data_IF_625923735680
#
_entry.id   IF_625923735680
#
_cell.length_a   1.000
_cell.length_b   1.000
_cell.length_c   1.000
_cell.angle_alpha   90.00
_cell.angle_beta   90.00
_cell.angle_gamma   90.00
#
_symmetry.space_group_name_H-M   'P 1'
#
loop_
_entity.id
_entity.type
_entity.pdbx_description
1 polymer ?
#
# COMPACT_ATOMS: atom_id res chain seq x y z
N UNK A 1 -9.72 -63.11 -29.31
CA UNK A 1 -10.23 -64.64 -28.96
C UNK A 1 -10.56 -64.11 -27.25
N UNK A 2 -11.91 -64.62 -27.04
CA UNK A 2 -12.13 -65.28 -25.42
C UNK A 2 -11.41 -65.45 -24.80
N UNK A 3 -11.98 -65.06 -23.05
CA UNK A 3 -12.86 -64.74 -22.80
C UNK A 3 -12.54 -64.10 -21.35
N UNK A 4 -13.62 -63.70 -20.64
CA UNK A 4 -14.25 -63.03 -19.69
C UNK A 4 -14.21 -64.07 -18.30
N UNK A 5 -13.66 -63.75 -17.56
CA UNK A 5 -14.85 -64.21 -15.98
C UNK A 5 -14.89 -62.97 -15.15
N UNK A 6 -16.03 -63.02 -15.20
CA UNK A 6 -17.16 -62.00 -14.29
C UNK A 6 -18.17 -63.23 -13.47
N UNK A 7 -18.35 -63.34 -11.88
CA UNK A 7 -18.87 -63.95 -11.20
C UNK A 7 -18.80 -63.12 -9.68
N UNK A 8 -19.86 -61.99 -8.97
CA UNK A 8 -21.33 -62.60 -8.84
C UNK A 8 -21.81 -61.16 -7.97
N UNK A 9 -22.81 -60.65 -8.63
CA UNK A 9 -23.49 -59.97 -7.51
C UNK A 9 -24.90 -61.19 -7.15
N UNK A 10 -25.45 -61.01 -5.79
CA UNK A 10 -26.54 -60.77 -5.19
C UNK A 10 -26.94 -61.13 -3.95
N UNK A 11 -27.52 -60.01 -3.66
CA UNK A 11 -29.01 -60.11 -2.70
C UNK A 11 -28.84 -59.07 -2.16
N UNK A 12 -29.64 -57.96 -2.55
CA UNK A 12 -31.45 -57.07 -2.29
C UNK A 12 -31.70 -58.01 -0.50
N UNK A 13 -32.86 -56.89 -0.14
CA UNK A 13 -33.36 -55.80 -0.31
C UNK A 13 -34.04 -55.16 1.11
N UNK A 14 -33.72 -53.64 0.88
CA UNK A 14 -34.47 -52.33 1.02
C UNK A 14 -35.11 -52.14 2.38
N UNK A 15 -34.98 -51.46 3.10
CA UNK A 15 -36.16 -50.15 3.60
C UNK A 15 -35.20 -48.65 3.50
N UNK A 16 -35.86 -47.76 3.05
CA UNK A 16 -35.83 -46.65 2.94
C UNK A 16 -35.11 -45.74 3.75
N UNK A 17 -34.31 -44.27 2.55
CA UNK A 17 -33.65 -43.26 3.00
C UNK A 17 -34.98 -42.13 3.16
N UNK A 18 -34.40 -41.06 3.83
CA UNK A 18 -33.04 -40.16 4.29
C UNK A 18 -32.62 -39.51 5.20
N UNK A 19 -30.79 -39.09 5.26
CA UNK A 19 -30.46 -38.36 6.02
C UNK A 19 -29.08 -37.95 5.06
N UNK A 20 -29.24 -36.69 4.81
CA UNK A 20 -28.21 -35.84 3.61
C UNK A 20 -26.81 -35.98 4.45
N UNK A 21 -26.09 -36.48 4.35
CA UNK A 21 -24.19 -36.59 4.26
C UNK A 21 -24.32 -35.10 4.10
N UNK A 22 -23.60 -34.52 5.13
CA UNK A 22 -22.85 -33.57 5.55
C UNK A 22 -21.85 -33.28 5.14
N UNK A 23 -21.49 -32.79 3.55
CA UNK A 23 -20.99 -32.31 2.77
C UNK A 23 -19.92 -31.23 3.90
N UNK A 24 -18.95 -32.01 4.71
CA UNK A 24 -17.98 -30.69 5.33
C UNK A 24 -16.90 -30.53 4.35
N UNK A 25 -17.13 -29.58 3.90
CA UNK A 25 -15.98 -28.68 2.96
C UNK A 25 -15.13 -28.37 4.06
N UNK A 26 -14.18 -28.97 4.36
CA UNK A 26 -13.13 -28.47 5.22
C UNK A 26 -12.25 -27.46 4.51
N UNK A 27 -12.25 -26.21 5.35
CA UNK A 27 -12.73 -24.85 4.99
C UNK A 27 -10.68 -25.02 5.16
N UNK A 28 -10.06 -25.04 3.53
CA UNK A 28 -8.65 -25.29 2.98
C UNK A 28 -8.27 -23.54 3.79
N UNK A 29 -7.46 -23.97 4.73
CA UNK A 29 -6.58 -22.47 4.90
C UNK A 29 -5.76 -21.96 4.02
N UNK A 30 -6.03 -21.24 3.83
CA UNK A 30 -5.06 -19.90 2.12
C UNK A 30 -3.64 -19.70 3.38
N UNK A 31 -2.92 -20.58 2.33
CA UNK A 31 -1.56 -20.55 3.01
C UNK A 31 -1.32 -18.77 2.32
N UNK A 32 -0.55 -18.18 2.95
CA UNK A 32 0.22 -16.69 2.82
C UNK A 32 1.36 -16.86 1.53
N UNK A 33 1.91 -15.99 0.86
CA UNK A 33 3.17 -16.22 -0.10
C UNK A 33 4.33 -16.68 0.63
N UNK A 34 4.21 -15.77 1.62
CA UNK A 34 5.75 -16.44 2.53
C UNK A 34 5.71 -17.64 2.60
N UNK A 35 4.40 -18.17 2.96
CA UNK A 35 4.70 -19.90 3.76
C UNK A 35 4.93 -20.38 2.39
N UNK A 36 4.09 -20.70 0.81
CA UNK A 36 4.20 -21.06 0.52
C UNK A 36 6.16 -20.57 -0.31
N UNK A 37 6.36 -19.94 -0.45
CA UNK A 37 7.53 -19.81 -0.89
C UNK A 37 8.97 -20.31 0.08
N UNK A 38 8.33 -20.48 1.59
CA UNK A 38 8.97 -21.06 2.56
C UNK A 38 9.34 -22.68 2.29
N UNK A 39 7.63 -23.50 1.73
CA UNK A 39 7.47 -24.43 1.74
C UNK A 39 8.44 -24.60 0.33
N UNK A 40 8.50 -24.63 -0.41
CA UNK A 40 9.07 -24.44 -1.89
C UNK A 40 10.64 -24.22 -1.69
N UNK A 41 11.19 -23.38 -0.93
CA UNK A 41 12.91 -23.15 -1.17
C UNK A 41 13.24 -23.90 0.23
N UNK A 42 12.21 -24.74 1.70
CA UNK A 42 12.93 -25.36 2.61
C UNK A 42 13.39 -24.58 3.47
N UNK A 43 13.15 -23.48 3.55
CA UNK A 43 13.42 -22.47 4.39
C UNK A 43 12.64 -22.75 5.84
N UNK A 44 13.59 -22.11 6.78
CA UNK A 44 12.83 -22.30 8.35
C UNK A 44 11.83 -21.37 8.29
N UNK A 45 10.63 -21.56 9.25
CA UNK A 45 9.12 -20.52 9.32
C UNK A 45 10.00 -19.13 9.74
N UNK A 46 10.39 -19.39 10.92
CA UNK A 46 11.18 -17.75 11.57
C UNK A 46 12.18 -16.96 10.12
N UNK A 47 12.78 -17.42 9.49
CA UNK A 47 13.16 -16.18 8.26
C UNK A 47 12.17 -15.72 7.94
N UNK A 48 11.70 -16.12 7.04
CA UNK A 48 10.41 -15.78 6.19
C UNK A 48 10.02 -14.67 6.84
N UNK A 49 9.47 -15.24 8.04
CA UNK A 49 8.36 -13.87 9.21
C UNK A 49 9.15 -13.31 9.74
N UNK A 50 10.69 -13.29 10.05
CA UNK A 50 11.79 -12.22 10.09
C UNK A 50 11.42 -11.78 9.21
N UNK A 51 11.73 -11.34 7.68
CA UNK A 51 11.30 -10.70 6.54
C UNK A 51 10.06 -10.00 6.51
N UNK A 52 9.08 -10.59 6.51
CA UNK A 52 7.80 -9.99 6.70
C UNK A 52 7.16 -9.32 8.17
N UNK A 53 7.74 -9.27 8.63
CA UNK A 53 7.85 -8.47 9.94
C UNK A 53 8.98 -7.25 9.55
N UNK A 54 9.93 -7.29 9.07
CA UNK A 54 10.57 -5.99 8.62
C UNK A 54 10.07 -5.40 7.33
N UNK A 55 9.44 -5.97 6.86
CA UNK A 55 8.95 -5.52 5.57
C UNK A 55 7.58 -4.49 5.93
N UNK A 56 6.94 -5.34 6.92
CA UNK A 56 6.01 -4.22 7.58
C UNK A 56 6.19 -2.99 8.11
N UNK A 57 7.37 -3.07 8.81
CA UNK A 57 8.04 -1.82 9.19
C UNK A 57 8.06 -0.61 8.20
N UNK A 58 8.56 -1.17 7.50
CA UNK A 58 9.33 -0.37 6.15
C UNK A 58 7.81 0.13 5.35
N UNK A 59 6.84 -0.72 5.02
CA UNK A 59 5.67 -0.56 4.33
C UNK A 59 4.91 0.72 5.57
N UNK A 60 4.90 0.51 6.77
CA UNK A 60 4.49 1.12 7.70
C UNK A 60 5.01 2.74 7.64
N UNK A 61 6.41 3.15 7.89
CA UNK A 61 7.19 3.89 7.92
C UNK A 61 6.84 5.22 6.28
N UNK A 62 7.11 4.03 5.66
CA UNK A 62 7.21 4.66 4.39
C UNK A 62 5.57 5.41 3.64
N UNK A 63 4.83 4.47 4.09
CA UNK A 63 3.29 5.00 4.25
C UNK A 63 2.93 6.59 5.23
N UNK A 64 3.76 6.03 6.22
CA UNK A 64 3.78 7.44 7.19
C UNK A 64 4.36 8.35 6.93
N UNK A 65 5.25 8.45 6.26
CA UNK A 65 6.08 9.76 5.40
C UNK A 65 5.66 10.43 4.60
N UNK A 66 4.49 9.39 3.85
CA UNK A 66 3.99 10.09 2.54
C UNK A 66 2.56 10.29 2.95
N UNK A 67 2.17 10.36 3.82
CA UNK A 67 0.52 10.36 4.21
C UNK A 67 0.33 10.56 5.38
N UNK A 68 1.29 10.88 5.91
CA UNK A 68 1.41 11.92 7.52
C UNK A 68 -0.35 12.13 8.28
N UNK A 69 -0.89 13.25 7.09
CA UNK A 69 -2.46 13.76 7.43
C UNK A 69 -3.20 12.07 7.80
N UNK A 70 -3.02 11.38 7.19
CA UNK A 70 -4.16 10.10 7.64
C UNK A 70 -4.11 9.49 9.02
N UNK A 71 -3.21 10.04 9.20
CA UNK A 71 -3.21 9.56 10.79
C UNK A 71 -3.63 10.60 11.54
N UNK A 72 -3.92 11.97 11.45
CA UNK A 72 -4.27 12.75 12.41
C UNK A 72 -5.58 12.48 12.93
N UNK A 73 -5.56 12.85 14.05
CA UNK A 73 -6.62 12.79 15.03
C UNK A 73 -6.73 10.75 15.31
N UNK A 74 -6.00 10.19 14.89
CA UNK A 74 -6.51 8.58 15.11
C UNK A 74 -4.97 7.94 15.85
N UNK A 75 -4.80 8.41 17.23
CA UNK A 75 -3.89 8.27 18.63
C UNK A 75 -3.73 6.59 18.19
N UNK A 76 -5.12 5.94 18.39
CA UNK A 76 -5.36 4.38 19.02
C UNK A 76 -4.79 3.45 17.83
N UNK A 77 -4.71 4.02 16.28
CA UNK A 77 -4.12 3.07 14.90
C UNK A 77 -2.92 3.27 14.91
N UNK A 78 -2.10 4.94 15.15
CA UNK A 78 -0.93 4.77 15.04
C UNK A 78 -0.19 3.79 16.51
N UNK A 79 -0.34 4.31 17.55
CA UNK A 79 0.05 3.39 18.62
C UNK A 79 -0.05 2.23 18.32
N UNK A 80 -1.09 1.37 17.77
CA UNK A 80 -1.20 0.03 17.45
C UNK A 80 -0.11 -0.17 16.56
N UNK A 81 0.54 0.59 15.66
CA UNK A 81 1.40 0.39 14.78
C UNK A 81 3.14 0.89 15.52
N UNK A 82 3.19 1.76 16.16
CA UNK A 82 4.18 1.81 16.86
C UNK A 82 4.88 0.79 18.23
N UNK A 83 3.58 0.57 18.51
CA UNK A 83 3.55 -0.87 19.69
C UNK A 83 3.89 -2.52 18.75
N UNK A 84 3.23 -2.42 17.51
CA UNK A 84 3.94 -3.46 16.76
C UNK A 84 5.22 -3.68 16.32
N UNK A 85 5.86 -2.82 15.95
CA UNK A 85 6.94 -2.08 15.60
C UNK A 85 7.90 -2.03 16.39
N UNK A 86 7.87 -1.61 18.42
CA UNK A 86 8.57 -1.93 18.48
C UNK A 86 8.70 -3.49 19.65
N UNK A 87 7.70 -3.91 19.27
CA UNK A 87 7.69 -5.41 19.84
C UNK A 87 8.89 -6.06 19.08
N UNK A 88 8.84 -5.74 17.51
CA UNK A 88 9.39 -6.39 16.69
C UNK A 88 10.90 -6.19 16.89
N UNK A 89 11.02 -4.72 17.08
CA UNK A 89 12.43 -4.45 16.96
C UNK A 89 13.15 -5.39 18.35
N UNK A 90 12.19 -4.97 19.37
CA UNK A 90 13.14 -6.03 20.61
C UNK A 90 13.50 -7.20 20.34
N UNK A 91 12.93 -8.41 19.70
CA UNK A 91 13.10 -9.35 19.43
C UNK A 91 14.45 -9.48 18.71
N UNK A 92 14.80 -8.53 17.67
CA UNK A 92 16.20 -8.39 17.09
C UNK A 92 17.39 -8.29 17.67
N UNK A 93 16.94 -7.74 19.38
CA UNK A 93 17.95 -7.97 20.50
C UNK A 93 18.83 -9.10 20.14
N UNK A 94 18.10 -10.28 20.20
CA UNK A 94 18.64 -11.72 19.78
C UNK A 94 18.51 -12.38 18.61
N UNK A 95 18.70 -11.62 17.87
CA UNK A 95 19.07 -12.13 16.59
C UNK A 95 20.49 -11.73 15.93
N UNK A 96 20.86 -11.62 14.66
CA UNK A 96 22.19 -11.44 13.71
C UNK A 96 23.03 -10.45 13.71
N UNK A 97 23.69 -10.27 14.13
CA UNK A 97 24.63 -8.91 14.30
C UNK A 97 24.05 -7.59 13.18
N UNK A 98 23.75 -8.25 12.11
CA UNK A 98 23.10 -6.54 11.27
C UNK A 98 21.72 -6.47 12.18
N UNK A 99 20.91 -7.42 12.53
CA UNK A 99 19.28 -7.62 13.53
C UNK A 99 19.99 -6.01 14.59
N UNK A 100 20.86 -6.69 15.31
CA UNK A 100 20.92 -5.69 16.87
C UNK A 100 21.52 -4.78 16.27
N UNK A 101 21.96 -4.07 15.42
CA UNK A 101 22.55 -2.93 14.11
C UNK A 101 21.05 -1.78 13.82
N UNK A 102 20.22 -2.79 13.93
CA UNK A 102 18.91 -2.07 13.47
C UNK A 102 18.28 -1.86 14.66
N UNK A 103 18.11 -2.59 15.82
CA UNK A 103 17.54 -2.45 16.83
C UNK A 103 18.43 -1.20 17.16
N UNK A 104 19.86 -1.01 17.48
CA UNK A 104 19.91 0.46 17.63
C UNK A 104 20.01 1.39 16.66
N UNK A 105 20.08 1.04 15.01
CA UNK A 105 20.01 2.54 14.53
C UNK A 105 18.20 2.75 15.04
N UNK A 106 17.22 2.10 15.44
CA UNK A 106 16.03 2.00 16.01
C UNK A 106 15.78 3.32 16.89
N UNK A 107 16.37 2.73 18.02
CA UNK A 107 16.92 3.66 19.18
C UNK A 107 17.49 4.66 18.84
N UNK A 108 18.73 5.27 18.33
CA UNK A 108 19.35 6.18 18.56
C UNK A 108 19.00 7.13 17.58
N UNK A 109 18.10 6.83 16.12
CA UNK A 109 17.33 7.36 15.48
C UNK A 109 15.75 8.17 16.27
N UNK A 110 15.59 7.57 17.11
CA UNK A 110 14.33 8.16 18.22
C UNK A 110 13.14 7.68 17.11
N UNK A 111 13.10 6.73 16.36
CA UNK A 111 12.03 6.14 14.90
C UNK A 111 10.50 7.20 16.05
N UNK A 112 10.39 6.48 17.55
CA UNK A 112 8.99 6.32 17.67
C UNK A 112 9.43 8.20 18.31
N UNK A 113 9.67 8.58 19.08
CA UNK A 113 9.55 10.24 18.84
C UNK A 113 9.43 10.99 17.49
N UNK A 114 10.00 10.81 16.72
CA UNK A 114 9.86 11.47 15.60
C UNK A 114 8.51 11.35 14.86
N UNK A 115 8.18 9.87 14.76
CA UNK A 115 6.69 9.68 14.51
C UNK A 115 5.47 10.25 15.00
N UNK A 116 5.92 10.27 16.37
CA UNK A 116 4.95 11.06 17.34
C UNK A 116 4.83 12.53 17.18
N UNK A 117 6.28 13.37 17.05
CA UNK A 117 6.31 14.44 16.28
C UNK A 117 5.73 14.92 15.31
N UNK A 118 5.83 14.13 14.27
CA UNK A 118 5.40 14.43 12.91
C UNK A 118 4.17 14.43 12.96
N UNK A 119 3.37 13.60 13.50
CA UNK A 119 1.61 13.34 13.83
C UNK A 119 1.44 14.74 14.80
N UNK A 120 1.96 15.29 15.93
CA UNK A 120 1.85 16.38 16.15
C UNK A 120 1.89 17.60 15.29
N UNK A 121 2.88 17.89 14.70
CA UNK A 121 2.77 18.96 13.61
C UNK A 121 1.64 19.05 12.78
N UNK A 122 1.57 17.61 12.29
CA UNK A 122 1.01 17.48 11.12
C UNK A 122 -0.96 17.68 11.61
N UNK A 123 -1.33 17.65 12.84
CA UNK A 123 -2.34 17.85 14.30
C UNK A 123 -2.40 19.39 13.76
N UNK A 124 -1.73 19.88 14.15
CA UNK A 124 -1.32 21.72 14.17
C UNK A 124 -1.58 21.83 13.13
N UNK A 125 -1.13 21.86 12.34
CA UNK A 125 -1.79 21.81 10.46
C UNK A 125 -2.91 21.95 10.57
N UNK A 126 -3.15 20.67 10.74
CA UNK A 126 -5.32 20.54 10.14
C UNK A 126 -6.06 21.35 11.18
N UNK A 127 -5.61 21.13 13.09
CA UNK A 127 -6.40 22.53 13.66
C UNK A 127 -6.55 23.62 13.50
N UNK A 128 -5.30 24.41 13.01
CA UNK A 128 -5.28 25.83 12.04
C UNK A 128 -5.86 25.74 11.04
N UNK A 129 -5.87 25.01 10.61
CA UNK A 129 -6.57 25.12 8.68
C UNK A 129 -8.33 24.56 8.90
N UNK A 130 -8.60 24.74 10.36
CA UNK A 130 -10.19 24.38 11.00
C UNK A 130 -10.83 22.93 10.83
N UNK A 131 -9.82 21.60 10.72
CA UNK A 131 -9.92 20.52 11.23
C UNK A 131 -10.28 20.37 12.43
N UNK A 132 -11.26 20.23 12.93
CA UNK A 132 -11.67 19.90 14.09
C UNK A 132 -11.69 18.38 15.10
N UNK A 133 -10.91 17.60 14.08
CA UNK A 133 -11.05 16.43 14.62
C UNK A 133 -11.62 15.28 13.38
N UNK A 134 -10.84 13.76 13.68
CA UNK A 134 -10.85 12.54 13.16
C UNK A 134 -12.11 13.13 11.99
N UNK A 135 -11.80 12.59 10.82
CA UNK A 135 -12.82 12.30 9.51
C UNK A 135 -13.60 10.94 9.50
N UNK A 136 -13.39 10.39 10.10
CA UNK A 136 -14.01 8.92 10.23
C UNK A 136 -14.77 9.25 11.27
N UNK A 137 -14.71 9.54 12.42
CA UNK A 137 -15.92 9.84 13.49
C UNK A 137 -16.87 10.84 13.29
N UNK A 138 -16.23 12.44 12.23
CA UNK A 138 -17.17 13.12 11.41
C UNK A 138 -18.11 12.11 10.39
N UNK A 139 -17.61 11.31 9.57
CA UNK A 139 -18.28 10.43 8.78
C UNK A 139 -19.34 9.63 9.40
N UNK A 140 -18.86 9.02 10.48
CA UNK A 140 -20.05 7.92 11.58
C UNK A 140 -21.43 9.25 11.67
N UNK A 141 -20.77 10.36 12.57
CA UNK A 141 -21.53 11.42 12.94
C UNK A 141 -22.75 11.80 11.95
N UNK A 142 -21.97 11.95 10.84
CA UNK A 142 -22.86 12.11 9.61
C UNK A 142 -23.84 11.24 9.33
N UNK A 143 -23.36 9.74 9.00
CA UNK A 143 -24.41 8.83 8.68
C UNK A 143 -25.09 8.44 9.85
N UNK A 144 -25.06 8.46 10.65
CA UNK A 144 -25.93 8.46 11.83
C UNK A 144 -27.23 9.54 11.98
N UNK A 145 -26.67 10.73 11.85
CA UNK A 145 -27.28 12.51 11.79
C UNK A 145 -28.50 12.12 10.74
N UNK A 146 -28.07 11.27 9.67
CA UNK A 146 -28.81 11.53 8.12
C UNK A 146 -29.81 10.25 7.98
N UNK A 147 -28.96 9.01 8.45
CA UNK A 147 -29.53 7.79 8.31
C UNK A 147 -30.78 7.68 9.09
N UNK A 148 -30.69 8.04 10.80
CA UNK A 148 -31.98 7.59 11.20
C UNK A 148 -33.23 8.44 11.27
N UNK A 149 -33.07 10.01 10.63
CA UNK A 149 -34.35 10.71 10.34
C UNK A 149 -35.12 10.04 9.16
N UNK A 150 -34.01 10.21 8.07
CA UNK A 150 -34.71 8.76 7.03
C UNK A 150 -35.03 8.06 7.36
N UNK A 151 -35.08 6.64 8.10
CA UNK A 151 -35.37 5.68 8.31
C UNK A 151 -37.07 6.14 9.35
N UNK A 152 -36.76 6.72 10.11
CA UNK A 152 -38.02 7.66 10.84
C UNK A 152 -38.87 7.92 10.05
N UNK A 153 -38.61 8.49 8.40
CA UNK A 153 -39.89 9.36 7.87
C UNK A 153 -40.02 8.11 6.81
N UNK A 154 -39.28 7.02 6.49
CA UNK A 154 -39.69 5.90 6.03
C UNK A 154 -40.46 5.00 6.42
N UNK A 155 -40.35 4.66 7.53
CA UNK A 155 -41.17 3.89 8.68
C UNK A 155 -42.78 4.71 8.57
N UNK A 156 -42.76 6.09 9.09
CA UNK A 156 -44.17 6.71 9.40
C UNK A 156 -44.78 7.21 8.07
N UNK A 157 -44.06 6.44 6.84
CA UNK A 157 -44.41 6.74 5.67
C UNK A 157 -45.31 5.20 5.41
N UNK A 158 -44.68 4.32 5.63
CA UNK A 158 -45.21 3.31 5.53
C UNK A 158 -46.30 2.35 6.33
N UNK A 159 -46.28 3.04 7.81
CA UNK A 159 -47.33 3.25 8.28
C UNK A 159 -48.84 4.24 8.19
N UNK A 160 -48.87 5.59 7.36
CA UNK A 160 -49.62 6.89 7.22
C UNK A 160 -50.31 6.15 5.82
N UNK A 161 -49.41 5.63 4.75
CA UNK A 161 -50.25 5.89 3.41
C UNK A 161 -49.57 4.31 2.64
N UNK A 162 -50.52 3.24 3.28
CA UNK A 162 -50.38 1.91 2.49
C UNK A 162 -50.74 1.97 1.30
N UNK A 163 -51.47 3.12 0.62
CA UNK A 163 -51.92 2.58 -1.00
C UNK A 163 -50.66 3.49 -1.56
N UNK A 164 -49.41 4.21 -1.06
CA UNK A 164 -48.80 4.93 -1.85
C UNK A 164 -47.65 3.92 -1.80
N UNK A 165 -47.59 2.56 -1.59
CA UNK A 165 -46.05 1.80 -1.79
C UNK A 165 -45.87 1.55 -2.95
N UNK A 166 -46.02 1.82 -4.35
CA UNK A 166 -45.64 1.76 -5.37
C UNK A 166 -44.94 2.84 -6.06
N UNK A 167 -45.21 4.23 -5.68
CA UNK A 167 -44.61 5.06 -5.94
C UNK A 167 -43.52 5.48 -5.10
N UNK A 168 -43.53 5.05 -3.60
CA UNK A 168 -42.09 5.42 -2.75
C UNK A 168 -41.03 5.13 -2.87
N UNK A 169 -40.96 3.79 -4.25
CA UNK A 169 -39.55 2.76 -4.32
C UNK A 169 -38.37 4.15 -4.88
N UNK A 170 -39.27 4.98 -6.26
CA UNK A 170 -38.15 5.85 -6.45
C UNK A 170 -37.60 7.37 -5.18
N UNK A 171 -38.22 7.33 -4.68
CA UNK A 171 -37.86 8.59 -3.32
C UNK A 171 -36.99 8.14 -2.78
N UNK A 172 -37.54 6.60 -1.78
CA UNK A 172 -36.57 5.91 -0.83
C UNK A 172 -35.27 5.70 -1.93
N UNK A 173 -35.08 5.59 -3.18
CA UNK A 173 -33.42 5.20 -3.87
C UNK A 173 -33.00 6.62 -3.95
N UNK A 174 -33.62 7.83 -3.97
CA UNK A 174 -32.79 9.36 -4.06
C UNK A 174 -32.08 9.39 -2.36
N UNK A 175 -33.24 8.58 -1.51
CA UNK A 175 -32.78 9.26 -0.40
C UNK A 175 -32.01 8.13 0.46
N UNK A 176 -32.00 6.92 -0.14
CA UNK A 176 -30.78 5.64 0.32
C UNK A 176 -29.47 6.47 -0.35
N UNK A 177 -29.56 6.82 -1.55
CA UNK A 177 -28.33 7.97 -2.32
C UNK A 177 -27.46 8.87 -1.90
N UNK A 178 -28.62 9.61 -0.94
CA UNK A 178 -27.98 11.46 -0.30
C UNK A 178 -26.78 10.85 0.64
N UNK A 179 -27.33 9.49 1.78
CA UNK A 179 -25.72 9.77 2.83
C UNK A 179 -24.36 9.39 1.66
N UNK A 180 -24.54 8.51 0.96
CA UNK A 180 -23.23 8.17 0.11
C UNK A 180 -22.57 9.41 -0.58
N UNK A 181 -23.63 10.17 -1.09
CA UNK A 181 -23.24 11.56 -2.35
C UNK A 181 -22.61 12.18 -0.73
N UNK A 182 -22.68 12.87 0.27
CA UNK A 182 -22.87 13.66 1.16
C UNK A 182 -21.25 13.01 1.51
N UNK A 183 -21.08 11.62 1.75
CA UNK A 183 -19.67 10.70 2.35
C UNK A 183 -18.87 11.31 1.29
N UNK A 184 -19.15 11.23 -0.04
CA UNK A 184 -17.99 11.24 -1.31
C UNK A 184 -17.81 12.41 -1.41
N UNK A 185 -18.47 13.33 -0.82
CA UNK A 185 -18.07 14.79 -0.53
C UNK A 185 -17.43 15.61 0.05
N UNK A 186 -17.54 15.07 1.35
CA UNK A 186 -16.51 14.96 2.44
C UNK A 186 -15.42 14.17 2.29
N UNK A 187 -14.95 12.68 1.92
CA UNK A 187 -14.05 12.61 1.23
C UNK A 187 -13.23 13.27 0.48
N UNK A 188 -13.78 13.18 -0.63
CA UNK A 188 -13.12 14.69 -1.53
C UNK A 188 -12.58 16.11 -0.96
N UNK A 189 -13.33 16.23 0.18
CA UNK A 189 -12.64 17.66 0.76
C UNK A 189 -11.84 17.47 1.15
N UNK A 190 -11.34 16.38 2.00
CA UNK A 190 -10.43 15.61 2.65
C UNK A 190 -9.12 15.19 1.61
N UNK A 191 -9.52 14.91 0.58
CA UNK A 191 -8.23 14.30 -0.18
C UNK A 191 -7.87 15.47 -0.72
N UNK A 192 -8.69 16.59 -1.29
CA UNK A 192 -8.05 18.15 -1.31
C UNK A 192 -7.63 18.89 -0.48
N UNK A 193 -7.75 18.61 0.67
CA UNK A 193 -6.78 19.15 1.66
C UNK A 193 -6.17 18.40 1.98
N UNK A 194 -5.70 16.87 2.11
CA UNK A 194 -4.32 16.44 1.94
C UNK A 194 -3.34 16.85 0.94
N UNK A 195 -4.13 17.05 -0.53
CA UNK A 195 -2.98 17.44 -1.37
C UNK A 195 -2.53 18.87 -1.21
N UNK A 196 -3.50 19.28 -0.83
CA UNK A 196 -2.74 20.99 -0.24
C UNK A 196 -1.71 21.39 0.26
N UNK A 197 -1.66 20.51 1.56
CA UNK A 197 -1.28 20.57 2.34
C UNK A 197 -0.18 19.41 2.92
N UNK A 198 0.15 18.89 2.08
CA UNK A 198 1.13 17.82 1.71
C UNK A 198 2.52 18.48 1.60
N UNK A 199 2.37 19.16 0.66
CA UNK A 199 4.22 19.82 0.65
C UNK A 199 4.62 20.85 1.89
N UNK A 200 3.25 21.40 2.54
CA UNK A 200 3.60 22.37 3.61
C UNK A 200 4.11 21.65 4.83
N UNK A 201 3.63 19.94 4.84
CA UNK A 201 4.35 19.38 6.18
C UNK A 201 5.68 18.80 5.64
N UNK A 202 5.54 18.07 4.08
CA UNK A 202 6.98 17.68 3.67
C UNK A 202 8.57 18.75 4.03
N UNK A 203 7.86 19.94 3.86
CA UNK A 203 9.09 21.21 4.03
C UNK A 203 9.20 21.44 5.58
N UNK A 204 8.45 21.43 6.41
CA UNK A 204 8.92 21.85 7.69
C UNK A 204 9.10 20.63 8.49
N UNK A 205 9.11 19.05 8.09
CA UNK A 205 8.82 18.23 8.40
C UNK A 205 10.60 17.58 8.01
N UNK A 206 11.53 17.75 6.72
CA UNK A 206 12.26 17.52 5.82
C UNK A 206 13.38 16.47 6.88
N UNK A 207 13.52 17.21 7.61
CA UNK A 207 14.47 16.19 8.31
C UNK A 207 14.07 14.77 9.05
N UNK A 208 13.09 14.92 9.89
CA UNK A 208 12.13 13.65 10.49
C UNK A 208 12.30 13.01 9.26
N UNK A 209 11.55 13.11 8.44
CA UNK A 209 11.22 12.68 6.76
C UNK A 209 11.94 11.67 6.71
N UNK A 210 13.51 12.20 6.17
CA UNK A 210 14.50 11.86 5.66
C UNK A 210 15.29 10.87 7.26
N UNK A 211 15.52 11.02 7.84
CA UNK A 211 15.54 10.23 8.99
C UNK A 211 15.04 8.72 8.90
N UNK A 212 13.30 8.71 9.03
CA UNK A 212 12.17 7.91 8.62
C UNK A 212 12.82 7.03 7.76
N UNK A 213 13.04 7.74 6.57
CA UNK A 213 13.11 6.96 5.23
C UNK A 213 14.08 6.28 4.87
N UNK A 214 15.70 6.94 5.89
CA UNK A 214 16.56 6.54 6.06
C UNK A 214 16.89 5.18 7.09
N UNK A 215 15.96 4.98 7.92
CA UNK A 215 16.08 3.83 8.71
C UNK A 215 15.00 2.86 7.80
N UNK A 216 13.88 3.28 7.10
CA UNK A 216 13.27 2.38 6.12
C UNK A 216 14.48 1.59 5.26
N UNK A 217 15.02 2.51 4.80
CA UNK A 217 16.34 1.95 3.73
C UNK A 217 17.74 0.76 4.31
N UNK A 218 17.61 1.18 5.55
CA UNK A 218 18.31 0.37 6.20
C UNK A 218 17.94 -1.17 6.17
N UNK A 219 16.80 -0.80 6.50
CA UNK A 219 15.61 -2.19 7.00
C UNK A 219 15.62 -2.81 5.68
N UNK A 220 15.72 -2.05 5.20
CA UNK A 220 15.22 -3.45 3.34
C UNK A 220 16.78 -3.51 2.56
N UNK A 221 17.89 -2.64 2.98
CA UNK A 221 18.98 -3.60 2.62
C UNK A 221 19.42 -4.85 3.15
N UNK A 222 18.95 -4.91 5.34
CA UNK A 222 19.11 -5.93 5.42
C UNK A 222 17.98 -7.09 5.54
N UNK A 223 16.99 -7.00 4.67
CA UNK A 223 16.24 -7.81 4.41
C UNK A 223 16.68 -8.40 3.14
N UNK A 224 17.20 -7.34 2.46
CA UNK A 224 18.14 -8.27 0.79
C UNK A 224 19.47 -8.99 1.16
N UNK A 225 19.86 -8.35 2.10
CA UNK A 225 20.96 -9.23 2.66
C UNK A 225 20.94 -10.98 3.23
N UNK A 226 19.83 -10.60 3.88
CA UNK A 226 19.60 -12.03 4.55
C UNK A 226 18.80 -12.91 3.86
N UNK A 227 18.16 -12.27 2.43
CA UNK A 227 17.06 -13.11 1.35
C UNK A 227 18.30 -13.86 0.93
N UNK A 228 19.64 -12.97 0.13
CA UNK A 228 20.42 -13.72 -0.53
C UNK A 228 21.30 -14.79 0.33
N UNK A 229 22.09 -14.27 1.31
CA UNK A 229 22.73 -15.48 2.61
C UNK A 229 21.05 -16.42 2.46
N UNK A 230 19.65 -16.96 2.33
CA UNK A 230 18.97 -17.95 2.58
C UNK A 230 18.98 -18.66 0.60
N UNK A 231 19.52 -17.32 -0.09
CA UNK A 231 19.55 -17.91 -1.42
C UNK A 231 18.20 -17.78 -2.35
N UNK A 232 17.46 -17.04 -1.77
CA UNK A 232 16.06 -16.94 -2.31
C UNK A 232 16.24 -16.12 -3.47
N UNK A 233 14.67 -16.22 -4.73
CA UNK A 233 15.24 -15.47 -5.71
C UNK A 233 14.50 -14.22 -5.51
N UNK A 234 15.43 -13.17 -5.05
CA UNK A 234 14.56 -11.55 -4.83
C UNK A 234 13.61 -11.15 -5.88
N UNK A 235 13.01 -11.71 -7.14
CA UNK A 235 11.91 -11.41 -7.68
C UNK A 235 10.96 -12.78 -7.57
N UNK A 236 10.61 -12.95 -6.77
CA UNK A 236 9.70 -13.53 -5.65
C UNK A 236 9.19 -12.56 -4.87
N UNK A 237 9.93 -11.97 -4.30
CA UNK A 237 9.74 -10.93 -2.96
C UNK A 237 8.82 -9.32 -4.09
N UNK A 238 7.65 -9.44 -3.93
CA UNK A 238 7.04 -8.36 -4.56
C UNK A 238 6.89 -7.66 -3.37
N UNK A 239 6.23 -6.01 -3.51
CA UNK A 239 5.64 -5.51 -2.18
C UNK A 239 5.59 -3.75 -2.76
N UNK A 240 4.60 -3.38 -1.80
CA UNK A 240 4.33 -2.14 -1.82
C UNK A 240 4.83 -1.28 -1.56
N UNK A 241 5.44 0.11 -1.61
CA UNK A 241 5.99 1.10 -0.93
C UNK A 241 5.20 2.72 -2.06
N UNK A 242 5.51 3.45 -1.25
CA UNK A 242 4.58 5.04 -1.53
C UNK A 242 5.84 5.80 -1.95
N UNK A 243 7.03 5.93 -1.62
CA UNK A 243 8.20 6.22 -2.40
C UNK A 243 8.74 5.70 -3.77
N UNK A 244 9.46 6.48 -4.09
CA UNK A 244 10.41 5.84 -5.07
C UNK A 244 11.96 6.48 -4.44
N UNK A 245 12.08 6.88 -2.95
CA UNK A 245 13.40 6.89 -2.99
C UNK A 245 14.56 5.88 -2.30
N UNK A 246 13.94 4.94 -2.32
CA UNK A 246 15.08 4.09 -2.13
C UNK A 246 15.96 3.37 -3.08
N UNK A 247 16.94 3.00 -2.80
CA UNK A 247 17.83 2.63 -3.34
C UNK A 247 17.81 0.66 -3.66
N UNK A 248 18.30 0.08 -4.53
CA UNK A 248 18.34 -1.10 -4.34
C UNK A 248 17.71 -2.22 -5.09
N UNK A 249 16.15 -1.54 -5.35
CA UNK A 249 14.86 -1.78 -5.65
C UNK A 249 14.85 -1.61 -7.10
N UNK A 250 13.79 -2.86 -8.02
CA UNK A 250 13.51 -2.51 -9.61
C UNK A 250 11.86 -2.54 -9.40
N UNK A 251 11.56 -1.05 -9.99
CA UNK A 251 10.07 -0.65 -9.97
C UNK A 251 9.20 -1.85 -11.12
N UNK A 252 8.33 -2.40 -10.50
CA UNK A 252 7.50 -3.44 -11.41
C UNK A 252 6.60 -2.17 -12.03
N UNK A 253 5.64 -1.70 -11.35
CA UNK A 253 4.42 -1.07 -11.62
C UNK A 253 4.49 0.01 -10.28
N UNK A 254 3.26 1.36 -11.31
CA UNK A 254 2.69 2.04 -10.39
C UNK A 254 1.54 2.26 -10.30
N UNK A 255 0.64 2.41 -9.42
CA UNK A 255 -0.65 2.82 -8.93
C UNK A 255 -1.56 3.93 -8.77
N UNK A 256 -2.11 4.66 -8.77
CA UNK A 256 -2.96 5.29 -7.96
C UNK A 256 -4.09 4.99 -6.97
N UNK A 257 -3.82 4.07 -6.20
CA UNK A 257 -5.15 4.01 -5.21
C UNK A 257 -5.54 5.21 -4.10
N UNK A 258 -6.70 5.22 -4.21
CA UNK A 258 -7.59 6.42 -3.46
C UNK A 258 -7.13 7.68 -3.25
N UNK A 259 -6.19 8.06 -4.04
CA UNK A 259 -5.69 9.34 -4.15
C UNK A 259 -4.21 9.05 -3.94
N UNK A 260 -3.40 8.21 -3.25
CA UNK A 260 -2.19 8.12 -2.95
C UNK A 260 -1.18 6.81 -4.06
N UNK A 261 -0.12 7.54 -4.36
CA UNK A 261 0.70 6.77 -5.40
C UNK A 261 1.60 5.57 -4.94
N UNK A 262 1.07 4.27 -5.65
CA UNK A 262 1.33 3.14 -4.97
C UNK A 262 2.59 2.39 -5.74
N UNK A 263 3.90 2.38 -5.17
CA UNK A 263 4.83 1.63 -6.11
C UNK A 263 5.40 -0.08 -6.14
N UNK A 264 4.70 -0.50 -7.18
CA UNK A 264 5.21 -2.04 -6.65
C UNK A 264 6.37 -2.15 -7.19
N UNK A 265 7.42 -2.82 -6.08
CA UNK A 265 8.60 -3.11 -6.20
C UNK A 265 9.29 -4.87 -5.82
N UNK A 266 10.54 -5.34 -6.43
CA UNK A 266 11.15 -6.27 -5.99
C UNK A 266 12.77 -6.01 -5.59
N UNK A 267 13.49 -6.33 -5.04
CA UNK A 267 14.72 -6.30 -5.00
C UNK A 267 15.82 -6.12 -6.15
N UNK A 268 16.67 -5.91 -6.23
CA UNK A 268 17.76 -5.82 -7.36
C UNK A 268 18.80 -6.27 -6.73
N UNK A 269 19.33 -7.44 -7.95
CA UNK A 269 20.83 -7.93 -7.58
C UNK A 269 22.01 -6.85 -7.01
N UNK A 270 22.84 -7.18 -5.83
CA UNK A 270 23.90 -6.55 -6.39
C UNK A 270 24.90 -6.36 -7.62
N UNK A 271 25.67 -5.38 -7.82
CA UNK A 271 26.64 -5.71 -9.10
C UNK A 271 27.45 -7.01 -8.94
N UNK A 272 28.01 -7.98 -9.50
CA UNK A 272 28.25 -9.38 -9.78
C UNK A 272 27.77 -10.95 -9.32
N UNK A 273 26.34 -10.64 -8.40
CA UNK A 273 25.91 -11.16 -8.17
C UNK A 273 24.64 -11.83 -9.08
N UNK A 274 25.24 -13.06 -9.51
CA UNK A 274 23.55 -13.76 -10.42
C UNK A 274 22.70 -14.14 -9.85
N UNK A 275 21.49 -13.80 -10.43
CA UNK A 275 20.48 -14.05 -9.99
C UNK A 275 19.62 -15.34 -9.31
N UNK A 276 19.33 -15.98 -8.34
CA UNK A 276 19.15 -17.36 -8.55
C UNK A 276 18.11 -18.10 -9.42
N UNK A 277 18.13 -19.21 -9.75
CA UNK A 277 17.11 -19.23 -10.92
C UNK A 277 15.59 -20.24 -9.57
N UNK A 278 14.22 -19.84 -10.08
CA UNK A 278 12.99 -19.76 -9.87
C UNK A 278 12.63 -21.13 -9.45
N UNK A 279 12.59 -22.12 -9.06
CA UNK A 279 11.94 -23.26 -8.75
C UNK A 279 10.83 -23.49 -9.25
N UNK A 280 10.35 -24.12 -10.02
CA UNK A 280 9.00 -24.92 -11.33
C UNK A 280 7.78 -24.09 -10.36
N UNK A 281 8.37 -25.12 -9.35
CA UNK A 281 6.93 -24.66 -8.01
C UNK A 281 6.39 -23.32 -7.54
N UNK A 282 7.48 -22.17 -8.05
CA UNK A 282 7.27 -21.01 -7.98
C UNK A 282 7.50 -19.94 -9.10
N UNK A 283 6.90 -20.28 -10.43
CA UNK A 283 7.04 -19.96 -11.51
C UNK A 283 5.64 -18.94 -11.55
N UNK A 284 4.79 -19.43 -10.86
CA UNK A 284 3.21 -18.87 -10.95
C UNK A 284 3.52 -17.35 -10.24
N UNK A 285 4.29 -17.48 -9.12
CA UNK A 285 4.28 -15.68 -8.65
C UNK A 285 5.35 -15.27 -9.18
N UNK A 286 6.19 -15.34 -10.39
CA UNK A 286 6.84 -14.70 -11.04
C UNK A 286 6.33 -13.88 -12.23
N UNK A 287 5.18 -14.29 -12.37
CA UNK A 287 4.06 -13.60 -13.47
C UNK A 287 4.23 -12.54 -13.19
N UNK A 288 3.85 -11.20 -13.96
CA UNK A 288 3.92 -10.16 -13.67
C UNK A 288 2.60 -9.90 -12.75
N UNK A 289 2.37 -9.03 -12.04
CA UNK A 289 0.96 -8.56 -11.31
C UNK A 289 -0.15 -8.20 -11.64
N UNK A 290 0.14 -7.55 -13.48
CA UNK A 290 -1.09 -7.61 -14.16
C UNK A 290 -0.24 -8.02 -15.64
N UNK A 291 -1.22 -8.11 -16.41
CA UNK A 291 -0.45 -8.24 -18.06
C UNK A 291 -0.60 -7.48 -18.23
N UNK A 292 0.51 -6.93 -19.84
CA UNK A 292 0.96 -6.11 -20.14
C UNK A 292 0.57 -5.21 -21.01
N UNK A 293 -1.19 -5.20 -20.61
CA UNK A 293 -2.05 -4.58 -22.01
C UNK A 293 -2.93 -3.65 -21.22
N UNK A 294 -2.66 -3.18 -19.99
CA UNK A 294 -3.44 -1.88 -19.43
C UNK A 294 -2.71 -1.22 -18.70
N UNK A 295 -2.11 -0.02 -19.27
CA UNK A 295 -2.13 1.48 -19.12
C UNK A 295 -0.58 1.69 -18.16
N UNK A 296 0.65 1.13 -18.68
CA UNK A 296 1.92 1.67 -18.19
C UNK A 296 1.38 3.30 -18.43
N UNK A 297 1.18 4.31 -17.82
CA UNK A 297 1.76 5.68 -17.67
C UNK A 297 3.05 5.45 -18.15
N UNK A 298 3.25 6.16 -19.43
CA UNK A 298 4.40 6.38 -19.67
C UNK A 298 5.74 7.33 -18.53
N UNK A 299 6.59 6.50 -18.01
CA UNK A 299 7.59 7.55 -16.81
C UNK A 299 7.30 9.30 -17.31
N UNK A 300 6.52 10.29 -16.98
CA UNK A 300 6.63 11.60 -16.86
C UNK A 300 7.89 11.60 -16.43
N UNK A 301 9.51 11.52 -16.72
CA UNK A 301 10.62 11.61 -15.93
C UNK A 301 10.37 13.12 -16.41
N UNK A 302 9.88 14.11 -15.67
CA UNK A 302 10.75 15.63 -16.21
C UNK A 302 12.13 16.02 -15.22
N UNK A 303 12.52 15.53 -16.09
CA UNK A 303 14.30 16.07 -16.50
C UNK A 303 14.57 17.54 -16.93
N UNK A 304 14.82 18.26 -16.17
CA UNK A 304 16.07 18.98 -17.36
C UNK A 304 17.33 18.57 -17.37
N UNK A 305 18.10 18.44 -18.20
CA UNK A 305 19.31 17.43 -18.79
C UNK A 305 19.92 19.17 -18.69
N UNK A 306 20.89 18.99 -18.32
CA UNK A 306 21.64 20.26 -18.00
C UNK A 306 22.79 19.56 -19.34
N UNK A 307 22.86 20.46 -20.51
CA UNK A 307 23.73 20.00 -21.43
C UNK A 307 24.95 21.20 -21.50
N UNK A 308 26.34 21.19 -21.92
CA UNK A 308 26.61 22.12 -21.98
C UNK A 308 27.03 23.30 -21.12
N UNK A 309 27.63 22.13 -20.04
CA UNK A 309 28.65 23.04 -18.81
C UNK A 309 30.02 23.19 -18.85
N UNK A 310 30.19 24.82 -19.08
CA UNK A 310 31.25 25.47 -18.95
C UNK A 310 31.38 25.76 -17.40
N UNK A 311 32.63 25.26 -16.78
CA UNK A 311 32.69 25.90 -15.52
C UNK A 311 34.12 26.07 -15.66
N UNK A 312 34.83 27.40 -14.38
CA UNK A 312 36.03 27.61 -14.45
C UNK A 312 35.95 27.62 -12.94
N UNK A 313 37.14 26.86 -12.53
CA UNK A 313 37.49 26.78 -11.32
C UNK A 313 36.18 26.85 -10.20
N UNK A 314 35.67 25.69 -10.31
CA UNK A 314 34.37 25.29 -9.59
C UNK A 314 33.25 26.01 -9.75
N UNK A 315 32.83 26.84 -10.65
CA UNK A 315 32.03 28.00 -10.50
C UNK A 315 31.52 27.42 -12.04
N UNK A 316 29.81 27.23 -12.02
CA UNK A 316 29.33 27.29 -13.32
C UNK A 316 29.04 28.42 -14.09
N UNK A 317 29.50 28.85 -15.14
CA UNK A 317 29.72 30.13 -15.64
C UNK A 317 28.43 30.43 -16.49
N UNK A 318 28.28 28.95 -17.17
CA UNK A 318 27.14 29.13 -18.06
C UNK A 318 26.48 27.53 -18.02
N UNK A 319 25.15 27.32 -18.28
CA UNK A 319 24.56 25.91 -18.29
C UNK A 319 23.27 26.39 -19.93
N UNK A 320 22.86 25.30 -20.63
CA UNK A 320 21.60 25.67 -21.43
C UNK A 320 20.78 24.29 -21.07
N UNK A 321 19.46 24.71 -20.60
CA UNK A 321 18.80 23.91 -20.00
C UNK A 321 18.02 23.79 -21.62
N UNK A 322 18.20 21.89 -21.68
CA UNK A 322 17.40 21.80 -23.12
C UNK A 322 15.98 20.75 -22.36
N UNK A 323 15.19 20.61 -22.78
CA UNK A 323 14.03 19.88 -22.91
C UNK A 323 13.93 19.14 -23.99
N UNK A 324 13.12 18.06 -23.74
CA UNK A 324 13.18 16.86 -24.64
C UNK A 324 12.53 17.64 -26.76
N UNK A 325 13.39 17.37 -27.76
CA UNK A 325 12.92 17.99 -28.65
C UNK A 325 11.41 17.93 -28.97
N UNK A 326 10.31 17.14 -28.63
CA UNK A 326 9.02 17.64 -28.85
C UNK A 326 8.01 18.74 -27.94
N UNK A 327 8.78 19.23 -26.86
CA UNK A 327 8.46 20.30 -26.05
C UNK A 327 9.06 21.47 -26.64
N UNK A 328 10.35 21.08 -26.79
CA UNK A 328 11.11 22.69 -27.02
C UNK A 328 10.60 23.02 -28.30
N UNK A 329 9.65 22.83 -29.05
CA UNK A 329 8.61 23.21 -30.15
C UNK A 329 7.89 24.08 -29.98
N UNK A 330 7.37 23.11 -28.83
CA UNK A 330 5.84 23.90 -28.50
C UNK A 330 6.02 24.91 -27.67
N UNK A 331 7.51 24.71 -26.77
CA UNK A 331 7.92 25.99 -26.07
C UNK A 331 7.76 27.40 -26.84
N UNK A 332 8.61 26.91 -27.96
CA UNK A 332 9.73 28.42 -28.68
C UNK A 332 8.11 28.42 -30.10
N UNK A 333 6.78 28.05 -29.85
CA UNK A 333 5.84 28.26 -30.67
C UNK A 333 4.88 29.26 -29.55
N UNK A 334 4.98 29.31 -28.50
CA UNK A 334 4.13 29.42 -27.01
C UNK A 334 4.87 30.84 -27.05
N UNK A 335 6.35 30.95 -26.94
CA UNK A 335 7.04 32.35 -26.49
C UNK A 335 7.28 33.17 -27.84
N UNK A 336 7.33 32.19 -29.47
CA UNK A 336 7.36 32.85 -30.38
C UNK A 336 5.83 33.75 -30.50
N UNK A 337 4.53 33.14 -30.02
CA UNK A 337 3.31 33.66 -30.50
C UNK A 337 3.14 34.78 -29.10
N UNK A 338 3.78 34.67 -28.01
CA UNK A 338 4.11 35.08 -26.73
C UNK A 338 4.39 36.80 -27.13
N UNK A 339 4.28 37.55 -28.45
CA UNK A 339 4.90 38.77 -28.17
C UNK A 339 4.13 39.88 -27.17
N UNK A 340 5.45 40.23 -26.45
CA UNK A 340 5.04 41.64 -25.62
C UNK A 340 4.97 42.91 -26.80
#
# INVERSE_FOLDING_TARGET
MKNTEKIKEENSDLTETPEEEAKSSKKRVRKTQGQVIQEALGLNPTDIQNVEKKLFMVRFLDYFCEETLDFVFKDKTLNQYITQISTHIETFGAGSEEDRLLQQSFKSKKIVDIVNSLKEKAEEVAKEKGVKGSMDKRLRKLSLVVTLPLLGVIFLLVILVPTISPFLFPVLCIFCMLPQIMKGRIVKKWFSFKEENKNLIYSFCREDILILKGFAGETLDNIRSRLLDLKVPLQLIKFVLHSQDYQNLNLLNTKNIKGSMQYFYTFAYPQGVDSFPIPQALQQFNQPLFPKGKTSEKLERNFIVLTEMKGKEGVISSFVPTLKDKLADEINEMLNNSKL
#
